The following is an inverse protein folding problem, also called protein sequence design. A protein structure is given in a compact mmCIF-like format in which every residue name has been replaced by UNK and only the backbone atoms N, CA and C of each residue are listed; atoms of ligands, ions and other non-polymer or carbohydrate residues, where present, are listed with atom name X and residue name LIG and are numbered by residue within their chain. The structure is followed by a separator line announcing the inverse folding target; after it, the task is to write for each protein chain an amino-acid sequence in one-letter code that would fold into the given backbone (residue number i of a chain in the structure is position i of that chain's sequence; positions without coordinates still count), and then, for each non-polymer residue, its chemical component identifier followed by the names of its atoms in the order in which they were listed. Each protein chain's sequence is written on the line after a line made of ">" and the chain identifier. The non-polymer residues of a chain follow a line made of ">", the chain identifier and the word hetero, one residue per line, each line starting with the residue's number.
data_IF_666100296501
#
_entry.id   IF_666100296501
#
_cell.length_a   1.000
_cell.length_b   1.000
_cell.length_c   1.000
_cell.angle_alpha   90.00
_cell.angle_beta   90.00
_cell.angle_gamma   90.00
#
_symmetry.space_group_name_H-M   'P 1'
#
loop_
_entity.id
_entity.type
_entity.pdbx_description
1 polymer ?
#
# COMPACT_ATOMS: atom_id res chain seq x y z
N UNK A 1 -16.87 -55.47 -70.41
CA UNK A 1 -17.88 -53.93 -70.08
C UNK A 1 -17.77 -53.48 -69.02
N UNK A 2 -17.09 -51.78 -68.67
CA UNK A 2 -16.90 -51.48 -67.67
C UNK A 2 -18.27 -51.49 -67.38
N UNK A 3 -19.46 -51.68 -65.79
CA UNK A 3 -20.77 -50.84 -65.87
C UNK A 3 -20.33 -49.94 -64.92
N UNK A 4 -20.77 -48.71 -65.12
CA UNK A 4 -20.47 -47.58 -64.20
C UNK A 4 -21.78 -47.55 -63.11
N UNK A 5 -20.78 -47.49 -61.47
CA UNK A 5 -21.42 -47.01 -60.45
C UNK A 5 -21.34 -45.53 -60.05
N UNK A 6 -22.57 -44.56 -60.79
CA UNK A 6 -22.63 -43.54 -60.35
C UNK A 6 -23.25 -43.49 -58.71
N UNK A 7 -22.02 -42.84 -58.01
CA UNK A 7 -22.55 -42.43 -56.76
C UNK A 7 -23.41 -41.37 -56.81
N UNK A 8 -24.71 -41.69 -56.43
CA UNK A 8 -25.46 -40.70 -56.18
C UNK A 8 -25.23 -40.12 -54.67
N UNK A 9 -24.69 -38.65 -54.10
CA UNK A 9 -24.67 -38.29 -52.71
C UNK A 9 -26.49 -37.69 -52.77
N UNK A 10 -26.57 -38.64 -51.50
CA UNK A 10 -28.23 -38.35 -50.71
C UNK A 10 -27.55 -36.66 -50.20
N UNK A 11 -28.04 -35.77 -50.61
CA UNK A 11 -28.70 -34.56 -49.90
C UNK A 11 -29.76 -35.09 -48.73
N UNK A 12 -28.72 -35.06 -47.75
CA UNK A 12 -29.20 -35.14 -45.94
C UNK A 12 -30.04 -33.30 -46.19
N UNK A 13 -31.14 -33.36 -45.69
CA UNK A 13 -31.91 -32.17 -45.20
C UNK A 13 -31.22 -31.70 -44.42
N UNK A 14 -30.44 -30.63 -44.76
CA UNK A 14 -29.96 -29.17 -44.10
C UNK A 14 -30.94 -28.90 -43.15
N UNK A 15 -31.26 -29.46 -41.90
CA UNK A 15 -32.08 -28.56 -40.87
C UNK A 15 -31.33 -27.50 -40.12
N UNK A 16 -30.85 -26.67 -41.03
CA UNK A 16 -30.08 -25.27 -40.08
C UNK A 16 -31.19 -25.15 -38.84
N UNK A 17 -30.23 -25.47 -37.76
CA UNK A 17 -30.71 -25.05 -36.24
C UNK A 17 -30.07 -23.70 -36.09
N UNK A 18 -31.07 -22.87 -36.34
CA UNK A 18 -30.60 -20.83 -35.49
C UNK A 18 -30.48 -21.39 -34.10
N UNK A 19 -29.40 -21.10 -34.02
CA UNK A 19 -28.80 -21.07 -32.91
C UNK A 19 -28.68 -19.72 -32.27
N UNK A 20 -29.47 -19.13 -31.25
CA UNK A 20 -29.76 -17.80 -31.04
C UNK A 20 -28.82 -17.16 -30.37
N UNK A 21 -27.60 -16.78 -30.82
CA UNK A 21 -26.11 -16.08 -30.39
C UNK A 21 -26.83 -14.87 -29.07
N UNK A 22 -26.79 -14.81 -27.90
CA UNK A 22 -27.20 -14.35 -27.28
C UNK A 22 -25.75 -13.07 -27.01
N UNK A 23 -26.02 -11.65 -27.21
CA UNK A 23 -24.63 -10.70 -27.65
C UNK A 23 -24.26 -10.77 -25.53
N UNK A 24 -23.02 -10.76 -25.89
CA UNK A 24 -22.32 -10.82 -24.67
C UNK A 24 -22.21 -9.39 -24.00
N UNK A 25 -21.89 -9.35 -22.68
CA UNK A 25 -21.95 -7.59 -22.13
C UNK A 25 -20.31 -7.76 -21.43
N UNK A 26 -20.33 -6.27 -21.01
CA UNK A 26 -19.15 -5.79 -20.32
C UNK A 26 -19.80 -5.44 -19.24
N UNK A 27 -19.40 -5.70 -18.21
CA UNK A 27 -19.45 -5.05 -16.69
C UNK A 27 -17.79 -4.34 -16.44
N UNK A 28 -17.93 -2.72 -16.48
CA UNK A 28 -16.90 -2.28 -15.79
C UNK A 28 -17.26 -1.17 -14.39
N UNK A 29 -16.27 -1.25 -13.71
CA UNK A 29 -15.99 -0.50 -12.32
C UNK A 29 -14.70 0.20 -12.41
N UNK A 30 -15.44 1.71 -12.37
CA UNK A 30 -14.37 2.66 -11.96
C UNK A 30 -14.50 3.11 -10.34
N UNK A 31 -13.33 3.98 -9.71
CA UNK A 31 -13.21 3.93 -8.55
C UNK A 31 -13.06 5.40 -9.09
N UNK A 32 -13.76 6.61 -7.52
CA UNK A 32 -13.26 7.80 -7.32
C UNK A 32 -13.22 7.84 -6.06
N UNK A 33 -11.84 7.60 -5.65
CA UNK A 33 -11.07 7.41 -4.64
C UNK A 33 -10.43 8.74 -3.61
N UNK A 34 -11.39 9.47 -3.18
CA UNK A 34 -10.73 10.87 -2.23
C UNK A 34 -9.47 10.70 -1.56
N UNK A 35 -9.38 10.17 -0.92
CA UNK A 35 -8.60 10.11 0.54
C UNK A 35 -7.37 9.92 -0.29
N UNK A 36 -6.96 9.12 -1.24
CA UNK A 36 -6.17 8.79 -1.95
C UNK A 36 -6.19 8.43 -3.03
N UNK A 37 -5.99 9.24 -4.36
CA UNK A 37 -6.56 8.68 -5.47
C UNK A 37 -5.70 7.98 -6.31
N UNK A 38 -4.45 7.64 -6.04
CA UNK A 38 -3.46 7.05 -6.57
C UNK A 38 -3.08 5.84 -5.50
N UNK A 39 -4.72 4.50 -5.62
CA UNK A 39 -4.58 4.01 -4.34
C UNK A 39 -4.27 2.53 -5.55
N UNK A 40 -3.17 1.18 -5.20
CA UNK A 40 -3.52 0.04 -5.42
C UNK A 40 -3.89 -0.61 -5.04
N UNK A 41 -5.85 -0.80 -5.17
CA UNK A 41 -6.57 -1.62 -4.59
C UNK A 41 -6.45 -3.10 -4.82
N UNK A 42 -6.11 -3.70 -4.34
CA UNK A 42 -6.42 -5.26 -4.25
C UNK A 42 -7.39 -5.88 -5.00
N UNK A 43 -8.04 -6.54 -6.13
CA UNK A 43 -9.50 -7.12 -6.19
C UNK A 43 -9.61 -8.32 -6.73
N UNK A 44 -10.85 -8.81 -6.78
CA UNK A 44 -10.79 -9.98 -7.44
C UNK A 44 -12.52 -10.10 -7.58
N UNK A 45 -12.99 -10.83 -9.10
CA UNK A 45 -14.26 -10.87 -9.37
C UNK A 45 -14.68 -12.56 -9.52
N UNK A 46 -16.10 -13.01 -9.31
CA UNK A 46 -16.70 -14.15 -9.65
C UNK A 46 -17.46 -13.66 -10.55
N UNK A 47 -17.64 -14.59 -11.53
CA UNK A 47 -18.86 -14.67 -12.48
C UNK A 47 -19.96 -16.26 -12.15
N UNK A 48 -20.70 -16.05 -12.16
CA UNK A 48 -21.70 -16.58 -11.23
C UNK A 48 -21.54 -17.60 -10.21
N UNK A 49 -20.31 -17.03 -9.23
CA UNK A 49 -19.89 -17.72 -8.11
C UNK A 49 -18.62 -18.69 -8.79
N UNK A 50 -18.49 -18.68 -9.99
CA UNK A 50 -17.25 -19.23 -10.47
C UNK A 50 -16.00 -18.26 -10.27
N UNK A 51 -14.88 -18.94 -9.93
CA UNK A 51 -13.41 -17.91 -9.69
C UNK A 51 -12.88 -18.13 -11.23
N UNK A 52 -12.82 -16.82 -12.06
CA UNK A 52 -12.09 -17.00 -13.24
C UNK A 52 -10.54 -17.16 -12.74
N UNK A 53 -9.79 -18.13 -13.31
CA UNK A 53 -8.47 -18.06 -13.43
C UNK A 53 -7.31 -17.47 -12.54
N UNK A 54 -7.48 -16.12 -13.79
CA UNK A 54 -6.33 -14.91 -13.03
C UNK A 54 -6.72 -14.38 -12.03
N UNK A 55 -7.53 -14.84 -11.03
CA UNK A 55 -8.08 -14.47 -10.05
C UNK A 55 -7.51 -15.85 -8.38
N UNK A 56 -7.13 -16.94 -9.37
CA UNK A 56 -7.19 -18.69 -8.77
C UNK A 56 -6.53 -18.05 -7.45
N UNK A 57 -4.82 -17.64 -7.88
CA UNK A 57 -4.01 -17.89 -7.16
C UNK A 57 -3.51 -16.75 -6.35
N UNK A 58 -4.19 -15.55 -6.55
CA UNK A 58 -3.94 -13.84 -6.05
C UNK A 58 -4.76 -13.07 -6.73
N UNK A 59 -5.01 -11.40 -5.89
CA UNK A 59 -6.14 -10.20 -6.42
C UNK A 59 -5.07 -10.05 -7.63
N UNK A 60 -5.84 -9.27 -8.27
CA UNK A 60 -5.61 -8.03 -9.46
C UNK A 60 -5.36 -6.95 -8.57
N UNK A 61 -4.30 -5.86 -9.02
CA UNK A 61 -3.87 -4.69 -8.79
C UNK A 61 -4.96 -3.63 -9.25
N UNK A 62 -5.63 -3.04 -8.79
CA UNK A 62 -6.52 -1.72 -9.79
C UNK A 62 -5.75 -0.49 -9.01
N UNK A 63 -4.82 0.72 -9.96
CA UNK A 63 -4.57 1.96 -9.85
C UNK A 63 -5.82 2.69 -10.46
N UNK A 64 -6.36 3.04 -8.70
CA UNK A 64 -7.70 3.91 -8.89
C UNK A 64 -7.61 5.26 -9.37
N UNK A 65 -6.09 5.91 -9.79
CA UNK A 65 -5.82 7.10 -10.42
C UNK A 65 -6.79 7.32 -12.03
N UNK A 66 -6.38 6.00 -12.85
CA UNK A 66 -6.31 5.64 -14.37
C UNK A 66 -7.22 4.63 -14.56
N UNK A 67 -7.03 3.18 -13.44
CA UNK A 67 -7.60 2.17 -13.67
C UNK A 67 -8.76 1.56 -14.23
N UNK A 68 -9.65 0.87 -14.46
CA UNK A 68 -10.55 -0.11 -14.91
C UNK A 68 -10.58 -1.28 -14.32
N UNK A 69 -11.79 -1.57 -13.70
CA UNK A 69 -11.66 -3.12 -13.65
C UNK A 69 -12.98 -3.57 -15.20
N UNK A 70 -12.28 -4.42 -16.03
CA UNK A 70 -13.30 -4.94 -16.94
C UNK A 70 -13.44 -6.69 -16.93
N UNK A 71 -14.50 -6.58 -17.31
CA UNK A 71 -15.10 -7.75 -17.16
C UNK A 71 -15.87 -8.53 -18.54
N UNK A 72 -15.17 -8.87 -19.64
CA UNK A 72 -15.49 -9.36 -20.82
C UNK A 72 -16.54 -10.32 -20.61
N UNK A 73 -17.28 -10.48 -22.07
CA UNK A 73 -17.74 -12.05 -22.38
C UNK A 73 -19.13 -12.08 -21.25
N UNK A 74 -19.52 -11.71 -20.85
CA UNK A 74 -20.50 -11.60 -19.50
C UNK A 74 -22.00 -12.38 -20.46
N UNK A 75 -22.22 -13.25 -19.96
CA UNK A 75 -23.45 -13.60 -20.53
C UNK A 75 -25.14 -12.74 -19.76
N UNK A 76 -25.94 -12.52 -20.74
CA UNK A 76 -27.18 -11.89 -20.05
C UNK A 76 -27.58 -12.69 -18.99
N UNK A 77 -27.85 -11.94 -18.03
CA UNK A 77 -28.50 -12.77 -16.52
C UNK A 77 -27.18 -13.67 -15.21
N UNK A 78 -26.13 -13.18 -15.99
CA UNK A 78 -24.94 -13.98 -15.18
C UNK A 78 -24.76 -12.53 -14.35
N UNK A 79 -24.40 -13.08 -12.89
CA UNK A 79 -24.22 -12.12 -12.13
C UNK A 79 -22.70 -11.94 -11.14
N UNK A 80 -21.97 -11.10 -11.83
CA UNK A 80 -20.94 -10.30 -11.68
C UNK A 80 -20.83 -10.16 -9.69
N UNK A 81 -19.47 -10.50 -9.18
CA UNK A 81 -19.19 -10.49 -7.96
C UNK A 81 -18.29 -9.61 -7.60
N UNK A 82 -17.95 -8.30 -7.11
CA UNK A 82 -16.58 -7.80 -7.06
C UNK A 82 -16.34 -7.80 -5.76
N UNK A 83 -14.80 -8.16 -5.23
CA UNK A 83 -14.40 -8.72 -4.18
C UNK A 83 -13.11 -7.45 -3.82
N UNK A 84 -12.85 -6.83 -2.83
CA UNK A 84 -11.58 -5.49 -2.76
C UNK A 84 -10.94 -5.75 -1.45
N UNK A 85 -9.77 -5.26 -1.80
CA UNK A 85 -9.06 -5.44 -0.31
C UNK A 85 -8.67 -6.83 0.20
N UNK A 86 -8.44 -7.02 1.56
CA UNK A 86 -7.90 -8.14 2.12
C UNK A 86 -9.24 -9.26 1.65
N UNK A 87 -10.41 -9.34 1.79
CA UNK A 87 -11.62 -10.05 0.96
C UNK A 87 -11.13 -10.13 -0.61
N UNK A 88 -10.57 -9.73 -0.98
CA UNK A 88 -10.10 -10.10 -2.32
C UNK A 88 -9.33 -11.54 -2.54
N UNK A 89 -8.68 -11.81 -1.32
CA UNK A 89 -7.58 -12.58 -0.91
C UNK A 89 -8.54 -14.30 -0.97
N UNK A 90 -7.86 -15.17 -1.56
CA UNK A 90 -8.11 -16.24 -2.36
C UNK A 90 -9.71 -17.16 -1.04
N UNK A 91 -8.93 -16.96 -0.13
CA UNK A 91 -9.67 -18.30 0.90
C UNK A 91 -10.92 -17.27 1.89
N UNK A 92 -10.73 -15.61 1.26
CA UNK A 92 -11.53 -14.85 2.66
C UNK A 92 -12.60 -13.84 1.72
N UNK A 93 -12.78 -14.53 0.13
CA UNK A 93 -13.79 -13.99 -0.83
C UNK A 93 -15.33 -14.27 0.03
N UNK A 94 -15.75 -13.88 0.79
CA UNK A 94 -16.67 -13.85 1.43
C UNK A 94 -18.02 -13.34 1.41
N UNK A 95 -17.32 -12.10 1.23
CA UNK A 95 -18.69 -10.91 0.91
C UNK A 95 -18.48 -10.11 0.21
N UNK A 96 -19.18 -10.14 -1.39
CA UNK A 96 -18.67 -9.30 -2.63
C UNK A 96 -18.97 -7.67 -1.77
N UNK A 97 -18.20 -6.98 -2.24
CA UNK A 97 -18.36 -5.48 -1.99
C UNK A 97 -20.00 -4.72 -3.00
N UNK A 98 -19.97 -5.46 -4.17
CA UNK A 98 -20.95 -4.85 -5.08
C UNK A 98 -21.13 -6.11 -5.91
N UNK A 99 -22.51 -6.43 -6.66
CA UNK A 99 -23.05 -7.80 -7.21
C UNK A 99 -23.71 -6.68 -7.97
N UNK A 100 -23.35 -7.35 -9.75
CA UNK A 100 -24.36 -6.53 -10.73
C UNK A 100 -24.89 -7.95 -12.00
N UNK A 101 -25.83 -7.73 -12.39
CA UNK A 101 -26.51 -8.88 -13.57
C UNK A 101 -27.08 -8.06 -14.04
N UNK A 102 -25.97 -8.12 -15.95
CA UNK A 102 -26.44 -7.37 -16.59
C UNK A 102 -27.63 -7.79 -17.74
N UNK A 103 -28.38 -7.63 -17.99
CA UNK A 103 -29.35 -7.83 -19.08
C UNK A 103 -29.13 -7.71 -20.25
N UNK A 104 -29.93 -6.51 -20.74
CA UNK A 104 -29.22 -6.54 -22.04
C UNK A 104 -28.72 -5.39 -22.48
N UNK A 105 -27.88 -4.80 -21.83
CA UNK A 105 -27.05 -3.00 -21.75
C UNK A 105 -25.19 -3.61 -20.81
N UNK A 106 -24.19 -3.45 -21.78
CA UNK A 106 -23.24 -3.46 -20.92
C UNK A 106 -23.54 -1.82 -19.85
N UNK A 107 -22.63 -2.73 -18.63
CA UNK A 107 -23.14 -2.24 -17.30
C UNK A 107 -21.92 -1.41 -17.05
N UNK A 108 -21.92 -0.16 -16.36
CA UNK A 108 -20.69 0.56 -15.99
C UNK A 108 -21.35 0.73 -14.06
N UNK A 109 -20.18 0.49 -13.46
CA UNK A 109 -20.53 1.04 -11.97
C UNK A 109 -19.43 1.82 -11.78
N UNK A 110 -20.21 3.45 -11.19
CA UNK A 110 -18.68 4.28 -10.63
C UNK A 110 -19.10 4.17 -8.91
N UNK A 111 -17.55 4.09 -8.43
CA UNK A 111 -17.95 3.77 -7.32
C UNK A 111 -16.99 5.03 -6.77
N UNK A 112 -17.70 5.56 -5.86
CA UNK A 112 -16.95 6.96 -5.51
C UNK A 112 -17.04 6.75 -3.53
N UNK A 113 -15.79 6.82 -3.22
CA UNK A 113 -15.25 6.97 -1.94
C UNK A 113 -15.62 8.57 -1.34
N UNK A 114 -16.49 8.21 -0.32
CA UNK A 114 -17.09 9.25 0.83
C UNK A 114 -17.06 8.81 2.20
N UNK A 115 -16.15 10.37 2.50
CA UNK A 115 -15.45 10.68 4.12
C UNK A 115 -16.63 10.86 5.02
N UNK A 116 -15.84 10.70 6.04
CA UNK A 116 -17.33 10.35 7.58
C UNK A 116 -18.11 9.34 7.78
N UNK A 117 -18.87 9.33 8.56
CA UNK A 117 -19.78 8.41 8.68
C UNK A 117 -21.41 8.94 7.83
N UNK A 118 -21.55 7.75 7.03
CA UNK A 118 -23.20 7.82 6.43
C UNK A 118 -23.81 6.57 6.44
N UNK A 119 -25.12 6.46 6.13
CA UNK A 119 -25.72 5.66 6.39
C UNK A 119 -26.70 5.24 4.73
N UNK A 120 -25.69 4.91 4.07
CA UNK A 120 -25.71 4.73 2.60
C UNK A 120 -25.90 3.39 2.60
N UNK A 121 -26.74 3.26 1.46
CA UNK A 121 -26.83 1.55 1.12
C UNK A 121 -25.64 0.92 0.48
N UNK A 122 -24.94 -0.02 0.61
CA UNK A 122 -24.18 -0.69 -0.17
C UNK A 122 -24.03 -1.57 -1.45
N UNK A 123 -25.52 -1.10 -1.77
CA UNK A 123 -26.00 -1.84 -3.00
C UNK A 123 -25.84 -0.53 -4.45
N UNK A 124 -25.52 -1.29 -5.38
CA UNK A 124 -25.26 -0.04 -6.47
C UNK A 124 -27.24 0.34 -7.28
N UNK A 125 -26.72 1.60 -7.14
CA UNK A 125 -28.53 2.31 -7.89
C UNK A 125 -28.22 2.77 -9.11
N UNK A 126 -29.29 3.29 -10.34
CA UNK A 126 -29.21 3.21 -11.48
C UNK A 126 -28.89 5.15 -11.29
N UNK A 127 -27.29 5.45 -11.91
CA UNK A 127 -27.11 6.78 -11.56
C UNK A 127 -29.17 7.94 -12.86
N UNK A 128 -28.95 8.77 -11.45
CA UNK A 128 -29.93 9.85 -12.64
C UNK A 128 -29.99 10.96 -13.22
N UNK A 129 -28.45 11.11 -13.69
CA UNK A 129 -27.58 11.63 -14.55
C UNK A 129 -27.66 10.49 -16.17
N UNK A 130 -28.07 10.76 -17.26
CA UNK A 130 -28.26 10.23 -18.46
C UNK A 130 -27.39 8.83 -18.60
N UNK A 131 -28.14 7.19 -19.22
CA UNK A 131 -26.96 6.92 -19.60
C UNK A 131 -26.13 7.26 -21.31
N UNK A 132 -24.62 7.01 -20.78
CA UNK A 132 -23.84 7.26 -21.53
C UNK A 132 -23.69 6.39 -22.89
N UNK A 133 -23.76 6.89 -24.24
CA UNK A 133 -24.23 5.86 -25.06
C UNK A 133 -22.18 6.13 -26.22
N UNK A 134 -21.82 5.14 -25.53
CA UNK A 134 -20.75 4.93 -26.93
C UNK A 134 -21.09 4.31 -28.30
N UNK A 135 -20.75 4.96 -29.21
CA UNK A 135 -21.03 4.25 -30.53
C UNK A 135 -21.96 2.81 -30.63
N UNK A 136 -23.41 3.62 -30.75
CA UNK A 136 -24.96 3.16 -30.55
C UNK A 136 -24.76 1.64 -29.63
N UNK A 137 -23.99 1.42 -28.68
CA UNK A 137 -24.39 0.42 -27.57
C UNK A 137 -25.15 1.41 -26.49
N UNK A 138 -25.88 0.92 -25.69
CA UNK A 138 -26.22 1.43 -24.77
C UNK A 138 -25.69 0.81 -23.72
N UNK A 139 -25.39 1.60 -22.63
CA UNK A 139 -24.77 1.23 -21.18
C UNK A 139 -25.76 1.56 -19.95
N UNK A 140 -25.81 0.75 -19.35
CA UNK A 140 -26.60 1.50 -18.35
C UNK A 140 -25.51 1.40 -17.05
N UNK A 141 -25.57 3.07 -16.49
CA UNK A 141 -24.75 3.72 -15.55
C UNK A 141 -25.35 3.41 -13.78
N UNK A 142 -24.59 2.41 -13.35
CA UNK A 142 -24.83 2.00 -12.26
C UNK A 142 -24.27 3.56 -10.78
N UNK A 143 -24.28 4.24 -9.82
CA UNK A 143 -23.20 4.38 -8.84
C UNK A 143 -22.97 3.85 -7.49
N UNK A 144 -22.25 3.83 -6.77
CA UNK A 144 -22.48 2.98 -5.68
C UNK A 144 -21.33 3.81 -4.43
N UNK A 145 -21.52 3.73 -3.15
CA UNK A 145 -20.80 4.27 -2.23
C UNK A 145 -19.81 3.36 -1.86
N UNK A 146 -18.47 4.23 -1.35
CA UNK A 146 -17.69 3.30 -0.58
C UNK A 146 -17.09 3.99 0.59
N UNK A 147 -17.69 3.70 1.74
CA UNK A 147 -17.67 4.67 3.10
C UNK A 147 -16.78 3.82 4.21
N UNK A 148 -16.48 4.42 5.26
CA UNK A 148 -15.87 3.43 6.00
C UNK A 148 -16.15 2.48 6.72
N UNK A 149 -17.91 2.18 6.71
CA UNK A 149 -19.02 1.21 7.07
C UNK A 149 -18.69 0.19 6.03
N UNK A 150 -18.06 0.37 4.80
CA UNK A 150 -18.41 -0.75 3.71
C UNK A 150 -16.98 -1.14 3.65
N UNK A 151 -15.73 -0.42 3.93
CA UNK A 151 -14.49 -0.58 3.95
C UNK A 151 -13.80 -1.97 5.39
N UNK A 152 -14.93 -1.15 6.48
CA UNK A 152 -15.13 -2.40 7.63
C UNK A 152 -15.35 -3.83 7.64
N UNK A 153 -16.26 -3.76 6.52
CA UNK A 153 -17.10 -4.72 5.90
C UNK A 153 -16.07 -5.79 5.02
N UNK A 154 -15.32 -4.99 4.16
CA UNK A 154 -14.68 -6.02 3.45
C UNK A 154 -13.17 -6.11 3.53
N UNK A 155 -12.53 -5.87 4.59
CA UNK A 155 -11.63 -6.03 4.81
C UNK A 155 -11.85 -7.42 6.36
N UNK A 156 -11.03 -8.43 6.23
CA UNK A 156 -10.71 -9.70 6.54
C UNK A 156 -10.88 -9.55 8.12
N UNK A 157 -11.43 -9.84 9.12
CA UNK A 157 -11.33 -9.98 10.45
C UNK A 157 -10.05 -11.57 10.88
N UNK A 158 -9.24 -11.42 10.91
CA UNK A 158 -9.01 -12.70 11.40
C UNK A 158 -9.61 -13.22 12.77
N UNK A 159 -9.16 -14.68 12.73
CA UNK A 159 -9.27 -15.32 14.20
C UNK A 159 -8.45 -16.06 14.99
N UNK A 160 -8.79 -16.51 16.23
CA UNK A 160 -8.07 -17.56 16.91
C UNK A 160 -7.49 -18.28 16.00
N UNK A 161 -8.04 -19.32 15.29
CA UNK A 161 -7.64 -20.16 15.11
C UNK A 161 -7.04 -19.60 13.31
N UNK A 162 -6.86 -18.88 12.59
CA UNK A 162 -6.54 -18.42 11.74
C UNK A 162 -4.45 -18.50 12.03
N UNK A 163 -4.56 -18.20 12.65
CA UNK A 163 -2.61 -17.22 13.87
C UNK A 163 -1.94 -18.74 13.50
N UNK A 164 -2.14 -19.67 13.85
CA UNK A 164 -1.39 -20.84 13.88
C UNK A 164 -1.03 -21.01 12.36
N UNK A 165 -1.25 -20.48 11.18
CA UNK A 165 -0.86 -21.17 9.66
C UNK A 165 -0.38 -19.43 9.33
N UNK A 166 -0.33 -18.31 9.84
CA UNK A 166 -0.17 -16.99 9.52
C UNK A 166 0.76 -16.28 10.42
N UNK A 167 1.29 -16.64 11.54
CA UNK A 167 2.45 -16.09 11.97
C UNK A 167 3.36 -17.75 11.74
N UNK A 168 5.10 -16.96 11.61
CA UNK A 168 5.95 -18.34 11.58
C UNK A 168 6.44 -19.17 12.32
N UNK A 169 6.56 -20.53 11.95
CA UNK A 169 6.38 -21.70 12.87
C UNK A 169 7.16 -21.51 14.13
N UNK A 170 8.31 -20.79 13.82
CA UNK A 170 9.52 -20.85 14.94
C UNK A 170 9.05 -19.53 15.57
N UNK A 171 8.10 -18.83 15.32
CA UNK A 171 7.82 -18.06 16.75
C UNK A 171 7.43 -18.24 17.85
N UNK A 172 8.00 -17.58 18.75
CA UNK A 172 8.26 -17.94 20.72
C UNK A 172 6.68 -18.31 20.86
N UNK A 173 6.72 -19.42 21.36
CA UNK A 173 5.44 -19.77 22.33
C UNK A 173 4.55 -18.42 23.03
N UNK A 174 5.48 -17.58 23.70
CA UNK A 174 4.66 -16.99 24.28
C UNK A 174 4.39 -15.63 23.81
N UNK A 175 4.64 -15.57 22.43
CA UNK A 175 4.58 -14.36 21.52
C UNK A 175 3.55 -15.11 20.86
N UNK A 176 3.10 -16.47 20.38
CA UNK A 176 2.07 -16.61 19.60
C UNK A 176 0.87 -16.67 20.83
N UNK A 177 1.12 -16.88 21.83
CA UNK A 177 0.10 -16.81 23.06
C UNK A 177 -0.82 -15.33 23.11
N UNK A 178 0.61 -14.27 23.21
CA UNK A 178 0.18 -12.82 23.21
C UNK A 178 -0.37 -12.24 21.70
N UNK A 179 -0.24 -13.08 20.68
CA UNK A 179 -0.53 -12.72 19.56
C UNK A 179 -2.22 -13.04 19.19
N UNK A 180 -2.84 -14.41 19.91
CA UNK A 180 -3.90 -14.57 19.97
C UNK A 180 -4.84 -13.94 21.32
N UNK A 181 -4.33 -13.39 22.21
CA UNK A 181 -4.96 -13.08 22.93
C UNK A 181 -5.79 -11.54 22.04
N UNK A 182 -4.92 -10.74 21.34
CA UNK A 182 -5.22 -9.59 20.55
C UNK A 182 -6.58 -9.82 19.71
N UNK A 183 -6.62 -11.31 19.00
CA UNK A 183 -7.98 -11.64 18.22
C UNK A 183 -8.61 -12.53 18.81
N UNK A 184 -8.74 -13.01 20.24
CA UNK A 184 -9.51 -13.04 20.95
C UNK A 184 -10.46 -12.52 22.01
N UNK A 185 -10.20 -10.68 21.17
CA UNK A 185 -10.58 -9.53 22.06
C UNK A 185 -9.75 -9.48 23.32
N UNK A 186 -9.28 -8.13 23.09
CA UNK A 186 -8.44 -7.64 24.60
C UNK A 186 -9.66 -6.82 25.46
N UNK A 187 -9.25 -7.22 27.00
CA UNK A 187 -10.06 -6.48 28.05
C UNK A 187 -9.84 -4.74 28.41
N UNK A 188 -8.61 -4.85 27.59
CA UNK A 188 -8.36 -3.21 27.37
C UNK A 188 -7.40 -2.50 26.32
N UNK A 189 -6.78 -1.79 26.10
CA UNK A 189 -5.96 -1.08 25.16
C UNK A 189 -4.49 -1.29 25.07
N UNK A 190 -4.34 -2.39 26.11
CA UNK A 190 -2.95 -2.72 26.17
C UNK A 190 -2.52 -4.13 26.65
N UNK A 191 -1.76 -4.71 26.03
CA UNK A 191 -0.88 -6.44 26.57
C UNK A 191 0.65 -6.28 27.12
N UNK A 192 0.29 -7.21 28.24
CA UNK A 192 1.38 -7.02 28.85
C UNK A 192 2.40 -8.55 28.56
N UNK A 193 3.18 -8.88 28.14
CA UNK A 193 3.90 -10.02 27.70
C UNK A 193 5.02 -10.44 28.69
N UNK A 194 5.17 -11.19 28.98
CA UNK A 194 6.30 -11.88 29.87
C UNK A 194 6.57 -13.02 29.63
N UNK A 195 7.79 -12.93 28.92
CA UNK A 195 8.48 -14.35 28.68
C UNK A 195 9.67 -14.61 29.81
N UNK A 196 9.72 -15.99 30.59
CA UNK A 196 10.56 -16.41 31.16
C UNK A 196 12.38 -16.40 30.67
N UNK A 197 13.26 -16.12 30.91
CA UNK A 197 14.27 -16.24 31.00
C UNK A 197 15.30 -16.95 31.78
N UNK A 198 15.91 -18.38 31.42
CA UNK A 198 16.79 -18.96 32.24
C UNK A 198 17.65 -18.61 32.88
N UNK A 199 17.22 -18.46 34.45
CA UNK A 199 18.15 -17.78 35.08
C UNK A 199 18.50 -16.40 35.16
N UNK A 200 17.64 -15.62 34.99
CA UNK A 200 17.38 -14.35 34.78
C UNK A 200 15.79 -14.03 35.25
N UNK A 201 15.73 -12.78 35.33
CA UNK A 201 14.58 -12.00 35.69
C UNK A 201 13.15 -12.25 34.00
N UNK A 202 12.27 -12.04 34.33
CA UNK A 202 11.53 -12.47 33.00
C UNK A 202 11.83 -10.89 32.27
N UNK A 203 11.24 -11.42 30.78
CA UNK A 203 11.59 -9.80 30.42
C UNK A 203 10.22 -9.44 30.03
N UNK A 204 10.02 -8.32 30.20
CA UNK A 204 8.49 -7.86 30.31
C UNK A 204 8.51 -6.91 28.96
N UNK A 205 7.12 -6.97 27.99
CA UNK A 205 7.31 -5.46 26.99
C UNK A 205 5.64 -5.33 26.93
N UNK A 206 5.38 -4.10 27.22
CA UNK A 206 4.22 -3.69 26.91
C UNK A 206 3.89 -3.05 25.56
N UNK A 207 2.75 -3.66 25.28
CA UNK A 207 2.04 -2.82 24.08
C UNK A 207 0.73 -2.06 24.54
N UNK A 208 1.08 -0.39 23.78
CA UNK A 208 -0.47 -0.06 24.04
C UNK A 208 -1.04 0.63 23.04
N UNK A 209 -2.22 0.18 23.08
CA UNK A 209 -2.59 0.48 21.63
C UNK A 209 -3.68 1.74 21.16
N UNK A 210 -2.94 2.53 20.83
CA UNK A 210 -4.12 3.61 20.75
C UNK A 210 -5.00 3.86 19.34
N UNK A 211 -6.27 3.96 19.57
CA UNK A 211 -7.35 4.27 19.13
C UNK A 211 -7.49 5.46 18.13
N UNK A 212 -7.13 4.87 17.06
CA UNK A 212 -6.55 6.38 16.13
C UNK A 212 -7.66 6.80 15.52
N UNK A 213 -7.85 8.25 14.94
CA UNK A 213 -9.26 8.80 14.78
C UNK A 213 -9.51 8.26 14.06
N UNK A 214 -8.98 7.79 12.48
CA UNK A 214 -9.70 7.55 11.11
C UNK A 214 -10.81 6.19 11.72
N UNK A 215 -11.25 5.63 12.27
CA UNK A 215 -12.22 4.85 11.97
C UNK A 215 -13.24 5.73 13.13
N UNK A 216 -13.08 5.95 14.16
CA UNK A 216 -14.06 6.74 14.87
C UNK A 216 -14.76 7.94 13.75
N UNK A 217 -13.82 8.49 13.34
CA UNK A 217 -14.57 9.87 12.35
C UNK A 217 -15.24 9.06 10.78
N UNK A 218 -15.07 7.95 10.45
CA UNK A 218 -15.53 7.57 9.67
C UNK A 218 -16.56 5.95 9.20
N UNK A 219 -16.67 5.31 10.51
CA UNK A 219 -17.21 4.32 11.13
C UNK A 219 -18.67 4.44 11.71
N UNK A 220 -19.80 3.83 11.11
CA UNK A 220 -20.93 4.75 12.21
C UNK A 220 -21.00 4.17 13.49
N UNK A 221 -20.47 2.80 13.45
CA UNK A 221 -20.00 1.73 14.77
C UNK A 221 -19.36 0.81 14.53
N UNK A 222 -18.42 0.64 15.71
CA UNK A 222 -16.95 -0.88 16.02
C UNK A 222 -16.71 -0.60 17.23
N UNK A 223 -16.04 -1.73 17.55
CA UNK A 223 -15.33 -1.83 19.18
C UNK A 223 -13.77 -1.62 18.54
N UNK A 224 -13.13 -0.52 19.10
CA UNK A 224 -11.59 -0.89 18.60
C UNK A 224 -10.69 -1.90 19.02
N UNK A 225 -11.32 -2.79 19.95
CA UNK A 225 -10.18 -4.18 20.69
C UNK A 225 -10.80 -5.22 19.69
N UNK A 226 -12.04 -5.56 19.26
CA UNK A 226 -12.61 -7.03 19.12
C UNK A 226 -13.04 -6.52 17.42
N UNK A 227 -13.04 -4.93 17.03
CA UNK A 227 -12.78 -5.00 15.33
C UNK A 227 -11.65 -4.55 14.32
N UNK A 228 -10.66 -3.69 15.18
CA UNK A 228 -9.88 -2.77 14.54
C UNK A 228 -8.36 -3.42 14.81
N UNK A 229 -8.03 -3.70 15.94
CA UNK A 229 -6.51 -4.61 16.21
C UNK A 229 -6.98 -5.87 15.66
N UNK A 230 -8.22 -6.63 14.97
CA UNK A 230 -8.06 -7.64 14.88
C UNK A 230 -7.95 -7.80 13.46
N UNK A 231 -8.57 -7.01 12.37
CA UNK A 231 -8.08 -6.65 11.24
C UNK A 231 -6.23 -6.43 10.77
N UNK A 232 -5.62 -6.13 11.78
CA UNK A 232 -4.08 -6.67 11.73
C UNK A 232 -3.73 -7.67 10.99
N UNK A 233 -3.00 -7.94 10.33
CA UNK A 233 -2.25 -9.95 10.27
C UNK A 233 -1.65 -10.12 11.14
N UNK A 234 -1.54 -11.31 11.45
CA UNK A 234 -0.90 -11.64 12.84
C UNK A 234 0.37 -11.64 12.88
N UNK A 235 1.01 -11.25 11.98
CA UNK A 235 2.39 -11.44 11.35
C UNK A 235 3.12 -10.20 11.70
N UNK A 236 2.10 -8.79 11.82
CA UNK A 236 2.75 -7.71 11.86
C UNK A 236 2.67 -7.57 13.40
N UNK A 237 1.65 -7.94 14.15
CA UNK A 237 2.33 -8.14 15.92
C UNK A 237 3.52 -8.75 16.37
N UNK A 238 3.00 -10.05 15.90
CA UNK A 238 4.18 -11.14 15.76
C UNK A 238 5.47 -10.47 15.96
N UNK A 239 6.04 -9.82 14.71
CA UNK A 239 7.35 -9.54 13.99
C UNK A 239 7.48 -8.05 15.58
N UNK A 240 6.71 -7.17 15.60
CA UNK A 240 6.85 -6.18 16.39
C UNK A 240 7.11 -6.68 18.11
N UNK A 241 6.51 -7.76 18.38
CA UNK A 241 6.65 -8.24 19.79
C UNK A 241 8.33 -9.06 19.81
N UNK A 242 8.02 -9.33 18.73
CA UNK A 242 9.66 -10.44 18.66
C UNK A 242 10.82 -9.50 18.44
N UNK A 243 10.46 -8.62 17.94
CA UNK A 243 11.99 -7.46 17.55
C UNK A 243 12.26 -6.78 19.05
N UNK A 244 10.66 -6.06 19.64
CA UNK A 244 11.16 -6.00 20.96
C UNK A 244 11.97 -6.64 21.63
N UNK A 245 11.52 -7.99 22.14
CA UNK A 245 12.16 -8.62 23.04
C UNK A 245 13.45 -8.63 22.43
N UNK A 246 13.83 -9.06 21.32
CA UNK A 246 15.65 -9.34 20.98
C UNK A 246 15.93 -7.67 20.85
N UNK A 247 15.54 -6.48 20.95
CA UNK A 247 15.82 -5.27 21.14
C UNK A 247 16.17 -4.80 23.03
N UNK A 248 15.42 -5.85 23.59
CA UNK A 248 15.55 -5.36 25.22
C UNK A 248 14.55 -3.84 25.41
N UNK A 249 13.30 -3.96 24.43
CA UNK A 249 12.42 -2.95 24.46
C UNK A 249 11.36 -3.03 25.43
N UNK A 250 10.67 -2.51 26.42
CA UNK A 250 10.25 -2.83 27.13
C UNK A 250 8.19 -2.24 27.37
N UNK A 251 8.28 -1.24 26.45
CA UNK A 251 7.00 -0.80 25.88
C UNK A 251 7.37 -0.07 24.50
N UNK A 252 6.06 -0.18 23.56
CA UNK A 252 5.79 0.10 22.53
C UNK A 252 4.50 0.89 22.21
N UNK A 253 4.48 1.82 22.16
CA UNK A 253 2.71 2.80 21.53
C UNK A 253 2.71 2.78 20.30
N UNK A 254 1.59 1.73 20.08
CA UNK A 254 0.99 1.55 18.24
C UNK A 254 0.37 2.80 18.15
N UNK A 255 0.53 3.72 16.80
CA UNK A 255 -0.66 4.51 17.11
C UNK A 255 -1.62 4.35 16.04
N UNK A 256 -1.46 3.32 15.20
CA UNK A 256 -2.19 2.85 14.46
C UNK A 256 -1.71 1.77 13.62
N UNK A 257 -3.50 0.97 13.33
CA UNK A 257 -3.06 -0.03 13.20
C UNK A 257 -3.96 -0.12 11.63
N UNK A 258 -5.20 -1.15 11.51
CA UNK A 258 -5.96 -1.16 10.43
C UNK A 258 -6.72 0.14 10.21
N UNK A 259 -7.12 0.44 9.22
CA UNK A 259 -7.94 1.85 9.10
C UNK A 259 -8.87 2.01 8.00
N UNK A 260 -9.54 2.28 8.05
CA UNK A 260 -10.45 2.19 6.43
C UNK A 260 -10.33 3.22 5.48
N UNK A 261 -9.73 4.35 5.46
CA UNK A 261 -9.91 5.80 4.71
C UNK A 261 -8.49 6.42 4.51
N UNK A 262 -7.76 6.84 5.59
CA UNK A 262 -6.25 7.14 5.46
C UNK A 262 -5.43 6.12 5.50
N UNK A 263 -4.51 7.07 4.64
CA UNK A 263 -3.10 6.10 4.72
C UNK A 263 -2.77 5.70 3.69
N UNK A 264 -1.85 4.38 3.60
CA UNK A 264 -1.21 3.35 2.57
C UNK A 264 -2.16 2.47 2.22
N UNK A 265 -2.48 1.96 1.57
CA UNK A 265 -3.20 0.68 1.26
C UNK A 265 -2.83 -0.24 2.10
N UNK A 266 -1.49 -0.76 2.56
CA UNK A 266 -1.11 -1.68 3.63
C UNK A 266 -2.13 -1.26 5.01
N UNK A 267 -2.21 -0.47 5.07
CA UNK A 267 -3.02 -0.20 6.68
C UNK A 267 -4.32 -0.89 6.39
N UNK A 268 -5.29 -0.19 5.27
CA UNK A 268 -6.85 -0.56 4.98
C UNK A 268 -6.43 -2.26 4.81
N UNK A 269 -5.31 -2.75 4.15
CA UNK A 269 -5.19 -4.14 3.39
C UNK A 269 -5.13 -5.06 5.12
N UNK A 270 -4.73 -4.46 6.14
CA UNK A 270 -4.64 -5.31 7.09
C UNK A 270 -2.73 -5.24 7.25
N UNK A 271 -2.53 -5.12 6.19
CA UNK A 271 -0.39 -5.40 6.37
C UNK A 271 0.37 -4.36 7.18
N UNK A 272 -0.51 -3.34 7.26
CA UNK A 272 0.56 -2.08 8.02
C UNK A 272 0.15 -1.65 9.67
N UNK A 273 1.13 -1.41 10.34
CA UNK A 273 1.15 -1.20 11.51
C UNK A 273 2.41 0.22 12.14
N UNK A 274 1.67 0.98 12.79
CA UNK A 274 2.85 2.14 12.65
C UNK A 274 2.99 2.16 14.75
N UNK A 275 4.01 2.95 15.20
CA UNK A 275 4.62 2.81 16.42
C UNK A 275 5.04 4.15 16.42
N UNK A 276 4.63 4.92 17.57
CA UNK A 276 5.52 6.04 17.51
C UNK A 276 5.88 6.13 19.07
N UNK A 277 6.44 5.32 19.91
CA UNK A 277 7.08 5.36 20.73
C UNK A 277 7.25 4.34 21.33
N UNK A 278 8.81 4.11 21.49
CA UNK A 278 10.15 3.25 21.74
C UNK A 278 10.32 3.48 23.17
N UNK A 279 10.14 2.33 24.32
CA UNK A 279 9.90 2.71 25.69
C UNK A 279 9.84 4.28 26.07
N UNK A 280 10.62 5.19 26.39
CA UNK A 280 10.21 6.65 26.21
C UNK A 280 10.64 7.82 25.19
N UNK A 281 11.36 7.61 24.56
CA UNK A 281 11.55 7.50 22.88
C UNK A 281 10.48 8.04 22.08
N UNK A 282 10.34 9.79 21.70
CA UNK A 282 9.15 9.23 21.10
C UNK A 282 9.96 9.65 19.12
N UNK A 283 9.49 8.69 18.45
CA UNK A 283 9.59 9.05 16.80
C UNK A 283 9.07 10.29 16.57
N UNK A 284 10.09 10.89 16.05
CA UNK A 284 9.87 12.42 15.19
C UNK A 284 11.25 13.05 15.10
N UNK A 285 11.35 13.20 13.62
CA UNK A 285 12.25 14.73 13.26
C UNK A 285 11.90 15.15 12.44
N UNK A 286 10.21 15.74 12.78
CA UNK A 286 9.54 16.97 11.49
C UNK A 286 10.35 17.91 11.76
N UNK A 287 10.27 18.25 12.86
CA UNK A 287 11.84 20.00 13.68
C UNK A 287 12.27 20.07 12.21
N UNK A 288 13.19 19.06 11.54
CA UNK A 288 13.97 19.29 10.58
C UNK A 288 13.68 20.27 9.51
N UNK A 289 11.83 19.85 8.82
CA UNK A 289 11.20 20.66 7.90
C UNK A 289 10.40 21.64 8.08
N UNK A 290 9.85 21.18 9.31
CA UNK A 290 8.59 22.00 9.97
C UNK A 290 8.74 23.00 11.17
N UNK A 291 8.76 24.37 11.31
CA UNK A 291 9.21 25.23 11.80
C UNK A 291 8.39 24.80 13.23
N UNK A 292 7.01 24.24 13.30
CA UNK A 292 6.09 24.48 14.24
C UNK A 292 6.19 22.55 14.75
N UNK A 293 7.08 21.62 14.65
CA UNK A 293 7.00 20.25 14.74
C UNK A 293 7.83 20.83 16.32
N UNK A 294 7.18 19.36 16.88
CA UNK A 294 7.82 19.39 18.27
C UNK A 294 9.01 18.72 18.43
N UNK A 295 9.81 19.46 18.64
CA UNK A 295 11.32 19.35 18.89
C UNK A 295 11.49 18.20 20.04
N UNK A 296 12.93 17.42 19.54
CA UNK A 296 12.57 15.89 20.29
C UNK A 296 14.51 16.28 20.76
N UNK A 297 14.77 15.31 21.90
CA UNK A 297 16.21 14.69 22.18
C UNK A 297 16.72 14.50 21.06
N UNK A 298 16.35 13.89 20.36
CA UNK A 298 17.26 12.98 19.34
C UNK A 298 17.27 13.64 17.67
N UNK A 299 17.03 15.14 18.03
CA UNK A 299 17.73 15.71 16.62
C UNK A 299 18.56 17.07 16.96
N UNK A 300 20.10 16.85 16.87
CA UNK A 300 20.73 18.36 17.50
C UNK A 300 20.39 19.33 16.72
N UNK A 301 20.87 20.48 17.33
CA UNK A 301 20.78 21.89 16.56
C UNK A 301 21.96 21.92 15.85
N UNK A 302 22.65 21.25 15.71
CA UNK A 302 24.39 20.96 14.21
C UNK A 302 23.42 19.53 13.37
N UNK A 303 22.49 19.01 13.59
CA UNK A 303 21.78 18.17 13.18
C UNK A 303 20.75 19.33 11.97
N UNK A 304 20.03 20.43 13.04
CA UNK A 304 18.75 21.08 11.76
C UNK A 304 19.94 21.91 10.90
N UNK A 305 21.37 22.45 11.51
CA UNK A 305 22.32 23.56 10.41
C UNK A 305 22.24 22.39 9.49
N UNK A 306 22.92 21.47 9.71
CA UNK A 306 23.65 20.35 8.94
C UNK A 306 22.43 20.10 7.56
N UNK A 307 21.50 19.98 8.01
CA UNK A 307 20.25 19.48 7.33
C UNK A 307 19.63 20.63 6.13
N UNK A 308 19.65 21.84 6.91
CA UNK A 308 19.39 23.34 5.98
C UNK A 308 20.44 23.31 4.50
N UNK A 309 21.91 22.93 5.08
CA UNK A 309 22.81 23.16 4.20
C UNK A 309 23.08 21.50 3.48
N UNK A 310 22.72 20.80 3.69
CA UNK A 310 22.30 19.57 3.02
C UNK A 310 21.35 20.03 1.68
N UNK A 311 19.98 20.74 2.12
CA UNK A 311 18.75 20.83 1.24
C UNK A 311 19.71 21.81 0.27
N UNK A 312 20.57 22.88 0.41
CA UNK A 312 21.08 24.15 0.12
C UNK A 312 22.05 23.56 -1.06
N UNK A 313 22.50 22.14 -0.91
CA UNK A 313 23.88 21.76 -2.02
C UNK A 313 23.00 21.10 -2.82
N UNK A 314 21.94 20.23 -2.28
CA UNK A 314 21.24 19.50 -3.16
C UNK A 314 20.38 20.77 -4.41
N UNK A 315 19.76 21.78 -3.91
CA UNK A 315 19.53 22.22 -4.61
C UNK A 315 20.15 23.36 -5.49
N UNK A 316 21.46 23.61 -5.33
CA UNK A 316 22.51 23.85 -6.29
C UNK A 316 22.73 22.57 -6.88
N UNK A 317 23.24 21.62 -6.47
CA UNK A 317 23.31 20.48 -7.92
C UNK A 317 22.38 20.01 -8.42
N UNK A 318 21.06 20.15 -8.32
CA UNK A 318 19.98 20.28 -9.24
C UNK A 318 19.83 21.44 -10.61
N UNK A 319 20.26 22.52 -9.76
CA UNK A 319 20.46 23.55 -11.30
C UNK A 319 21.38 23.57 -11.71
N UNK A 320 22.51 23.18 -11.13
CA UNK A 320 23.88 22.58 -11.68
C UNK A 320 23.35 21.71 -13.19
N UNK A 321 22.48 20.89 -12.50
CA UNK A 321 22.56 19.46 -13.55
C UNK A 321 21.51 19.87 -14.97
N UNK A 322 20.51 20.69 -14.20
CA UNK A 322 19.39 21.39 -15.01
C UNK A 322 20.71 22.18 -16.11
N UNK A 323 21.70 23.13 -16.11
CA UNK A 323 22.41 23.60 -17.07
C UNK A 323 23.67 22.66 -17.89
N UNK A 324 23.79 21.82 -17.28
CA UNK A 324 24.61 20.60 -18.04
C UNK A 324 23.66 20.27 -19.27
N UNK A 325 22.12 19.76 -18.61
CA UNK A 325 21.22 18.92 -19.77
C UNK A 325 21.04 19.90 -20.72
N UNK A 326 21.55 21.69 -20.80
CA UNK A 326 20.54 22.96 -21.58
C UNK A 326 22.41 23.24 -22.54
N UNK A 327 23.32 22.74 -21.69
CA UNK A 327 24.80 22.56 -22.76
C UNK A 327 24.72 21.71 -23.05
N UNK A 328 24.67 20.74 -23.12
CA UNK A 328 24.58 19.57 -23.73
C UNK A 328 23.84 19.39 -24.98
N UNK A 329 22.23 20.36 -24.75
CA UNK A 329 21.23 20.37 -26.24
C UNK A 329 21.92 21.44 -26.90
N UNK A 330 22.38 22.74 -26.44
CA UNK A 330 22.72 23.78 -27.28
C UNK A 330 24.39 22.71 -27.79
N UNK A 331 24.94 22.37 -27.41
CA UNK A 331 26.11 21.80 -28.22
C UNK A 331 25.62 20.59 -29.66
N UNK A 332 24.57 19.59 -28.91
CA UNK A 332 24.11 18.72 -30.03
C UNK A 332 23.23 19.98 -31.32
N UNK A 333 22.74 20.97 -31.14
CA UNK A 333 22.21 22.03 -31.97
C UNK A 333 23.24 22.80 -32.75
N UNK A 334 24.43 23.20 -32.43
CA UNK A 334 25.74 23.29 -32.73
C UNK A 334 26.23 22.83 -33.46
N UNK A 335 25.86 21.50 -33.67
CA UNK A 335 26.91 20.46 -34.77
C UNK A 335 27.00 21.08 -36.14
N UNK A 336 25.96 21.73 -36.69
CA UNK A 336 25.33 22.20 -38.30
C UNK A 336 26.28 23.67 -38.02
N UNK A 337 26.95 24.12 -37.26
CA UNK A 337 27.08 25.74 -37.28
C UNK A 337 28.53 25.64 -36.66
N UNK A 338 29.91 25.64 -37.57
CA UNK A 338 30.90 25.50 -36.94
C UNK A 338 31.28 26.79 -36.05
N UNK A 339 30.68 27.90 -36.20
CA UNK A 339 31.01 29.21 -35.23
C UNK A 339 30.58 29.06 -33.96
N UNK A 340 29.26 28.71 -33.97
CA UNK A 340 28.66 28.22 -32.97
C UNK A 340 28.78 27.04 -32.27
N UNK A 341 29.87 26.35 -32.44
CA UNK A 341 30.48 24.50 -32.19
C UNK A 341 31.57 25.11 -31.14
N UNK A 342 32.55 26.07 -31.41
CA UNK A 342 33.37 26.12 -30.58
C UNK A 342 33.23 27.08 -29.17
N UNK A 343 31.99 27.95 -29.11
CA UNK A 343 31.42 28.27 -28.02
C UNK A 343 30.63 27.70 -27.16
N UNK A 344 29.89 26.65 -27.91
CA UNK A 344 29.31 25.70 -27.01
C UNK A 344 30.11 24.96 -26.64
N UNK A 345 30.92 23.99 -26.89
CA UNK A 345 32.01 23.50 -26.42
C UNK A 345 32.62 23.82 -25.63
N UNK A 346 32.98 25.15 -25.10
CA UNK A 346 33.43 25.75 -24.39
C UNK A 346 32.37 26.06 -22.84
N UNK A 347 31.60 26.38 -23.01
CA UNK A 347 30.61 26.17 -22.08
C UNK A 347 30.23 25.35 -21.48
N UNK A 348 30.03 24.41 -22.37
CA UNK A 348 29.82 23.10 -21.68
C UNK A 348 30.75 22.15 -20.63
N UNK A 349 32.33 22.74 -21.02
CA UNK A 349 33.61 22.24 -20.54
C UNK A 349 33.31 23.39 -19.02
N UNK A 350 32.79 24.34 -18.87
CA UNK A 350 32.80 25.39 -17.60
C UNK A 350 31.42 24.90 -17.03
N UNK A 351 30.52 24.41 -17.76
CA UNK A 351 29.48 24.14 -16.98
C UNK A 351 29.61 22.51 -16.17
N UNK A 352 29.75 21.60 -16.87
CA UNK A 352 30.55 20.16 -16.61
C UNK A 352 31.39 20.38 -14.97
N UNK A 353 32.50 21.40 -15.31
CA UNK A 353 33.19 21.47 -14.38
C UNK A 353 32.06 21.99 -12.56
N UNK A 354 31.49 23.19 -12.66
CA UNK A 354 30.28 23.74 -12.24
C UNK A 354 30.08 22.42 -11.54
N UNK A 355 28.81 21.82 -12.38
CA UNK A 355 27.88 20.51 -12.06
C UNK A 355 28.98 19.85 -10.93
N UNK A 356 30.34 19.14 -11.64
CA UNK A 356 31.08 17.92 -10.56
C UNK A 356 31.17 18.61 -8.82
N UNK A 357 32.12 19.95 -8.91
CA UNK A 357 32.21 20.88 -7.87
C UNK A 357 30.37 20.96 -6.90
N UNK A 358 29.49 21.00 -7.73
CA UNK A 358 28.03 20.79 -6.85
C UNK A 358 27.64 19.29 -6.49
N UNK A 359 28.07 18.65 -6.86
CA UNK A 359 28.46 17.16 -6.89
C UNK A 359 28.92 16.53 -5.75
N UNK A 360 30.36 17.08 -5.78
CA UNK A 360 31.55 17.30 -4.87
C UNK A 360 30.85 17.23 -3.51
N UNK A 361 30.26 18.57 -3.40
CA UNK A 361 29.99 19.68 -2.49
C UNK A 361 28.66 19.13 -1.57
N UNK A 362 27.71 18.82 -2.39
CA UNK A 362 26.29 17.70 -2.12
C UNK A 362 26.74 16.47 -1.13
N UNK A 363 27.73 16.08 -1.63
CA UNK A 363 27.97 14.37 -1.11
C UNK A 363 28.72 14.90 0.33
N UNK A 364 29.60 16.02 0.33
CA UNK A 364 30.13 16.10 1.26
C UNK A 364 29.22 16.30 2.63
N UNK A 365 27.94 17.40 2.27
CA UNK A 365 27.08 18.21 2.85
C UNK A 365 26.28 16.66 3.58
N UNK A 366 26.44 15.85 2.76
CA UNK A 366 25.45 14.17 3.10
C UNK A 366 25.98 13.50 3.78
N UNK A 367 27.21 13.84 3.77
CA UNK A 367 28.31 12.84 5.18
C UNK A 367 27.94 13.12 5.84
N UNK A 368 28.16 14.54 5.87
CA UNK A 368 28.08 15.65 7.68
C UNK A 368 26.82 15.34 8.00
N UNK A 369 25.80 15.54 7.41
CA UNK A 369 24.50 15.64 8.00
C UNK A 369 24.34 13.50 8.33
N UNK A 370 25.00 13.13 7.54
CA UNK A 370 24.75 11.15 7.86
C UNK A 370 25.25 11.15 9.08
N UNK A 371 26.72 11.35 9.17
CA UNK A 371 27.34 11.08 10.84
C UNK A 371 26.78 11.32 12.03
N UNK A 372 26.25 13.31 12.33
CA UNK A 372 25.23 13.56 12.87
C UNK A 372 24.28 13.27 13.17
N UNK A 373 23.51 12.48 12.24
CA UNK A 373 22.23 11.91 12.25
C UNK A 373 22.50 10.34 13.11
N UNK A 374 23.17 9.95 12.58
CA UNK A 374 23.44 8.53 13.05
C UNK A 374 24.03 8.54 13.98
N UNK A 375 25.13 9.62 14.90
CA UNK A 375 25.06 10.17 16.24
C UNK A 375 24.34 10.08 16.98
N UNK A 376 22.86 10.80 16.31
CA UNK A 376 21.90 11.33 17.36
C UNK A 376 20.77 10.37 17.70
N UNK A 377 20.96 9.45 16.47
CA UNK A 377 19.97 7.85 16.37
C UNK A 377 20.00 7.43 17.75
N UNK A 378 18.85 7.10 18.72
CA UNK A 378 18.47 6.58 19.69
C UNK A 378 19.21 4.76 19.74
N UNK A 379 20.09 3.99 20.64
CA UNK A 379 20.33 2.65 20.06
C UNK A 379 18.89 2.01 20.31
N UNK A 380 18.03 2.47 21.12
CA UNK A 380 16.74 0.93 21.41
C UNK A 380 15.85 1.25 19.68
N UNK A 381 16.23 2.31 19.15
CA UNK A 381 15.25 2.28 17.84
C UNK A 381 16.45 1.65 16.50
N UNK A 382 17.35 1.81 16.57
CA UNK A 382 18.65 1.02 15.92
C UNK A 382 18.19 -0.12 16.41
N UNK A 383 18.48 -0.89 17.29
CA UNK A 383 18.00 -2.11 18.01
C UNK A 383 16.79 -2.97 17.51
N UNK A 384 15.99 -1.93 17.54
CA UNK A 384 13.94 -2.60 17.52
C UNK A 384 14.02 -2.61 15.35
N UNK A 385 15.19 -1.90 15.10
CA UNK A 385 14.66 -1.83 13.55
C UNK A 385 15.57 -2.73 12.81
N UNK A 386 16.61 -3.13 13.09
CA UNK A 386 17.59 -4.18 13.39
C UNK A 386 17.18 -5.25 13.39
N UNK A 387 16.19 -6.17 14.55
CA UNK A 387 15.24 -7.06 14.93
C UNK A 387 14.67 -7.08 14.11
N UNK A 388 13.31 -6.07 13.13
CA UNK A 388 12.43 -6.34 12.46
C UNK A 388 12.75 -6.67 11.23
N UNK A 389 14.00 -6.09 10.45
CA UNK A 389 14.76 -6.73 9.33
C UNK A 389 14.94 -7.78 9.29
N UNK A 390 15.54 -8.60 10.11
CA UNK A 390 15.48 -10.05 10.40
C UNK A 390 13.66 -10.69 10.29
N UNK A 391 13.03 -10.48 10.46
CA UNK A 391 11.68 -10.56 10.68
C UNK A 391 11.14 -11.54 8.91
N UNK A 392 11.39 -12.58 8.68
CA UNK A 392 11.12 -13.21 7.23
C UNK A 392 9.39 -12.38 6.91
N UNK A 393 8.90 -12.00 8.03
CA UNK A 393 7.18 -11.94 7.57
C UNK A 393 7.10 -10.22 7.13
N UNK A 394 8.25 -9.31 7.84
CA UNK A 394 8.30 -7.83 7.36
C UNK A 394 8.67 -7.82 6.13
N UNK A 395 8.54 -6.42 5.06
CA UNK A 395 8.84 -6.46 3.35
C UNK A 395 9.41 -5.24 3.66
N UNK A 396 8.87 -3.90 4.66
CA UNK A 396 9.28 -2.22 4.36
C UNK A 396 8.67 -2.02 5.93
N UNK A 397 10.10 -1.35 6.08
CA UNK A 397 10.28 -0.54 7.15
C UNK A 397 10.41 1.38 7.26
N UNK A 398 9.54 1.97 7.07
CA UNK A 398 9.82 3.17 7.21
C UNK A 398 9.84 4.26 8.82
N UNK A 399 11.31 4.93 9.02
CA UNK A 399 10.93 5.63 9.93
C UNK A 399 11.62 7.15 10.11
N UNK A 400 11.55 8.00 11.36
CA UNK A 400 12.42 8.95 11.25
C UNK A 400 13.44 9.62 10.45
N UNK A 401 14.55 8.00 10.52
CA UNK A 401 15.86 7.86 10.29
C UNK A 401 16.19 7.36 8.84
N UNK A 402 15.65 6.49 8.64
CA UNK A 402 15.50 5.58 7.26
C UNK A 402 14.22 4.78 6.62
N UNK A 403 14.18 4.89 5.31
CA UNK A 403 13.20 4.27 4.49
C UNK A 403 14.28 2.94 3.95
N UNK A 404 13.49 1.65 4.04
CA UNK A 404 13.53 0.29 3.69
C UNK A 404 12.48 -0.05 2.84
N UNK A 405 12.32 0.23 1.60
CA UNK A 405 11.16 -0.46 0.90
C UNK A 405 11.31 -1.72 0.58
N UNK A 406 12.16 -3.02 0.72
CA UNK A 406 12.25 -3.79 0.31
C UNK A 406 13.42 -4.87 1.46
N UNK A 407 13.44 -5.11 2.67
CA UNK A 407 13.68 -5.59 3.56
C UNK A 407 14.72 -6.90 2.79
N UNK A 408 14.19 -7.26 2.16
CA UNK A 408 14.49 -8.64 1.48
C UNK A 408 15.65 -8.44 0.42
N UNK A 409 16.03 -7.30 0.27
CA UNK A 409 17.15 -7.09 -1.37
C UNK A 409 18.48 -7.05 -1.05
N UNK A 410 18.65 -7.15 0.67
CA UNK A 410 20.30 -7.26 0.51
C UNK A 410 20.53 -5.69 0.63
N UNK A 411 19.74 -4.68 0.13
CA UNK A 411 20.30 -3.48 0.15
C UNK A 411 20.17 -2.64 1.25
N UNK A 412 21.03 -1.67 1.93
CA UNK A 412 20.68 -1.10 2.66
C UNK A 412 19.74 -0.09 2.82
N UNK A 413 18.91 0.47 3.75
CA UNK A 413 17.58 1.30 4.21
C UNK A 413 18.92 2.76 3.58
N UNK A 414 17.81 3.62 2.69
CA UNK A 414 18.15 4.86 3.04
C UNK A 414 17.44 5.54 3.53
N UNK A 415 18.00 6.74 3.85
CA UNK A 415 17.68 7.61 4.75
C UNK A 415 16.98 8.41 4.66
N UNK A 416 16.10 8.68 5.53
CA UNK A 416 14.99 9.41 5.35
C UNK A 416 15.21 11.17 5.14
N UNK A 417 15.12 12.02 4.12
CA UNK A 417 15.45 12.94 3.86
C UNK A 417 13.78 13.90 3.79
N UNK A 418 12.39 13.30 4.17
CA UNK A 418 12.09 14.03 4.15
C UNK A 418 11.44 14.86 2.71
N UNK A 419 11.40 14.61 2.21
CA UNK A 419 11.41 15.16 0.64
C UNK A 419 10.17 14.46 -0.05
N UNK A 420 10.56 13.45 -0.30
CA UNK A 420 8.99 12.62 -0.77
C UNK A 420 7.85 12.85 0.02
N UNK A 421 6.94 12.84 0.01
CA UNK A 421 5.74 12.50 0.27
C UNK A 421 5.41 11.42 1.39
N UNK A 422 6.11 10.12 1.01
CA UNK A 422 6.26 9.26 1.91
C UNK A 422 7.25 9.26 2.99
N UNK A 423 8.46 9.71 2.59
CA UNK A 423 9.15 10.47 3.88
C UNK A 423 8.43 11.38 4.77
N UNK A 424 8.19 12.50 4.51
CA UNK A 424 7.55 13.03 5.51
C UNK A 424 6.64 12.95 5.98
N UNK A 425 5.62 11.74 5.60
CA UNK A 425 4.80 11.18 5.98
C UNK A 425 5.43 10.12 7.78
N UNK A 426 6.52 9.70 6.85
CA UNK A 426 7.09 8.90 8.41
C UNK A 426 8.24 9.31 9.10
N UNK A 427 8.39 10.72 8.84
CA UNK A 427 9.36 12.04 9.98
C UNK A 427 8.66 11.48 11.08
N UNK A 428 7.35 10.90 11.75
CA UNK A 428 6.87 10.67 13.01
C UNK A 428 6.61 9.64 13.32
N UNK A 429 6.63 8.43 13.31
CA UNK A 429 6.44 6.74 13.32
C UNK A 429 7.65 6.34 12.43
N UNK A 430 7.41 5.22 12.87
CA UNK A 430 8.18 3.88 12.72
C UNK A 430 6.77 2.74 11.75
N UNK A 431 6.52 2.71 10.60
CA UNK A 431 5.96 1.91 9.71
C UNK A 431 6.45 0.35 9.81
N UNK A 432 6.07 -0.46 9.50
CA UNK A 432 5.87 -1.69 9.36
C UNK A 432 4.67 -2.58 8.58
N UNK A 433 5.33 -2.86 7.28
CA UNK A 433 4.54 -3.41 6.58
C UNK A 433 4.78 -5.47 6.39
N UNK A 434 3.84 -6.06 6.81
CA UNK A 434 4.05 -7.24 6.32
C UNK A 434 3.71 -7.94 5.03
N UNK A 435 4.67 -9.26 4.67
CA UNK A 435 3.71 -9.33 3.69
C UNK A 435 3.08 -10.61 3.66
N UNK A 436 2.19 -10.42 2.51
CA UNK A 436 1.48 -11.00 2.11
C UNK A 436 1.07 -11.31 0.49
N UNK A 437 1.72 -12.01 -0.38
CA UNK A 437 1.50 -12.12 -1.67
C UNK A 437 0.03 -12.60 -2.30
N UNK A 438 -0.84 -12.81 -1.66
CA UNK A 438 -2.45 -13.10 -1.30
C UNK A 438 -3.26 -12.19 -1.15
N UNK A 439 -2.88 -10.45 -0.87
CA UNK A 439 -3.02 -9.54 -0.50
C UNK A 439 -3.07 -8.30 -1.55
N UNK A 440 -1.16 -7.97 -1.28
CA UNK A 440 -0.68 -7.06 -1.85
C UNK A 440 0.88 -7.17 -2.17
#
# INVERSE_FOLDING_TARGET
>A
MKSGQTAQTQLNKDTFTDVPVKAKRKVTYRFNIVSHPKLNLPYAVTVNGRIPDIYKGKPRKLDTESGFIVIENVSPGEKVSLYLNSDSYPNYRNHPVYSVTPTDSDVLVIVTEKKGKHTDTDTPIKSIENAVSEKNKKIETLVAPLTGDIWMRLSHKYTVLEIENLIPADTNPSVKLAVKSIYDGLSQPNLKISIAAPNSAPQLVTLYFNDADNARKNITSFDFLTDILTRVHPAAYAAAIQAALEAGIAVLRITSTWRPMEGSIAHRAGLGLDVNVINDIRLNRQELTKSKAIDTANVSQSEKELFVKLTEKKTARDIAAQKLAQAQSELRNAKSNPGLLISAKQNLQGVEQVHKIAVDEQKKAEIAWGLERDMNEPDDIRRFRSALIKSQSVTQIYDPWFMDDNTRDNVDPSANFQKTKNEITHAHHLHITVRDARIL
#
